data_IF_744757870241
#
_entry.id   IF_744757870241
#
_cell.length_a   1.000
_cell.length_b   1.000
_cell.length_c   1.000
_cell.angle_alpha   90.00
_cell.angle_beta   90.00
_cell.angle_gamma   90.00
#
_symmetry.space_group_name_H-M   'P 1'
#
loop_
_entity.id
_entity.type
_entity.pdbx_description
1 polymer ?
#
# COMPACT_ATOMS: atom_id res chain seq x y z
N UNK A 1 -3.18 -10.73 -14.89
CA UNK A 1 -2.87 -10.07 -16.04
C UNK A 1 -1.22 -9.63 -16.06
N UNK A 2 -0.82 -8.72 -14.83
CA UNK A 2 0.52 -8.11 -14.58
C UNK A 2 0.93 -9.61 -14.41
N UNK A 3 0.59 -10.68 -13.59
CA UNK A 3 0.77 -11.98 -12.69
C UNK A 3 1.58 -12.61 -14.26
N UNK A 4 1.05 -12.93 -14.94
CA UNK A 4 1.51 -13.51 -16.37
C UNK A 4 2.38 -12.86 -17.14
N UNK A 5 2.65 -11.37 -17.23
CA UNK A 5 3.91 -10.82 -17.46
C UNK A 5 5.05 -10.77 -16.52
N UNK A 6 4.97 -11.20 -15.30
CA UNK A 6 5.77 -10.93 -14.75
C UNK A 6 7.06 -12.76 -14.80
N UNK A 7 5.91 -13.64 -14.62
CA UNK A 7 6.08 -15.22 -14.99
C UNK A 7 6.96 -15.05 -16.18
N UNK A 8 6.03 -15.10 -17.39
CA UNK A 8 6.69 -14.83 -18.68
C UNK A 8 8.39 -14.25 -18.84
N UNK A 9 8.69 -13.17 -18.40
CA UNK A 9 9.45 -12.33 -18.49
C UNK A 9 10.72 -13.25 -17.68
N UNK A 10 10.69 -13.93 -16.50
CA UNK A 10 11.41 -14.79 -15.57
C UNK A 10 11.72 -16.48 -16.42
N UNK A 11 10.75 -16.66 -16.85
CA UNK A 11 10.70 -17.94 -17.61
C UNK A 11 11.92 -17.35 -19.16
N UNK A 12 11.59 -16.86 -19.44
CA UNK A 12 12.15 -16.21 -20.94
C UNK A 12 13.69 -15.93 -20.67
N UNK A 13 14.18 -15.24 -19.04
CA UNK A 13 15.40 -15.08 -18.60
C UNK A 13 15.58 -16.12 -18.28
N UNK A 14 15.37 -16.88 -17.64
CA UNK A 14 15.84 -18.68 -17.17
C UNK A 14 16.83 -19.51 -18.39
N UNK A 15 15.18 -19.32 -19.50
CA UNK A 15 15.61 -20.28 -20.91
C UNK A 15 17.26 -19.46 -21.50
N UNK A 16 16.79 -18.04 -21.57
CA UNK A 16 17.87 -17.51 -22.27
C UNK A 16 19.62 -17.35 -21.45
N UNK A 17 19.46 -18.04 -19.87
CA UNK A 17 20.77 -17.65 -19.29
C UNK A 17 21.05 -19.37 -19.53
N UNK A 18 20.22 -20.67 -19.61
CA UNK A 18 20.35 -21.76 -19.89
C UNK A 18 21.11 -22.01 -21.52
N UNK A 19 20.53 -21.28 -22.32
CA UNK A 19 21.29 -21.12 -23.39
C UNK A 19 22.92 -20.49 -23.60
N UNK A 20 23.08 -19.47 -22.41
CA UNK A 20 24.35 -18.93 -23.07
C UNK A 20 25.20 -19.32 -21.86
N UNK A 21 24.57 -20.82 -21.18
CA UNK A 21 25.87 -20.56 -19.72
C UNK A 21 25.82 -19.44 -18.57
N UNK A 22 25.13 -18.36 -19.01
CA UNK A 22 25.12 -17.62 -18.00
C UNK A 22 24.19 -17.84 -16.39
N UNK A 23 23.71 -19.60 -16.06
CA UNK A 23 23.13 -19.73 -15.17
C UNK A 23 23.63 -19.34 -13.78
N UNK A 24 24.70 -19.05 -13.41
CA UNK A 24 25.59 -18.42 -12.16
C UNK A 24 25.15 -16.90 -11.72
N UNK A 25 25.09 -15.84 -13.26
CA UNK A 25 24.86 -14.50 -13.05
C UNK A 25 23.11 -14.60 -12.64
N UNK A 26 21.91 -15.59 -12.92
CA UNK A 26 20.89 -15.97 -12.78
C UNK A 26 20.75 -15.77 -11.32
N UNK A 27 21.10 -16.56 -11.11
CA UNK A 27 21.49 -17.11 -9.49
C UNK A 27 21.93 -16.20 -8.62
N UNK A 28 22.75 -15.71 -8.99
CA UNK A 28 23.28 -14.14 -8.26
C UNK A 28 22.15 -13.35 -8.39
N UNK A 29 21.51 -12.67 -8.94
CA UNK A 29 20.86 -11.28 -9.19
C UNK A 29 19.69 -12.41 -9.04
N UNK A 30 18.95 -13.17 -8.49
CA UNK A 30 17.83 -13.90 -7.73
C UNK A 30 18.37 -13.38 -5.98
N UNK A 31 19.47 -13.64 -5.85
CA UNK A 31 19.86 -13.58 -4.24
C UNK A 31 19.91 -12.37 -4.09
N UNK A 32 21.02 -11.28 -4.92
CA UNK A 32 20.33 -10.17 -5.26
C UNK A 32 19.71 -9.28 -4.42
N UNK A 33 18.70 -9.60 -5.67
CA UNK A 33 17.25 -9.26 -5.70
C UNK A 33 16.82 -9.16 -4.41
N UNK A 34 16.31 -10.48 -4.25
CA UNK A 34 15.98 -11.05 -2.47
C UNK A 34 16.53 -10.30 -1.43
N UNK A 35 17.64 -9.83 -1.48
CA UNK A 35 18.59 -9.32 0.02
C UNK A 35 18.37 -7.80 -0.33
N UNK A 36 18.03 -7.38 -1.46
CA UNK A 36 17.60 -5.76 -1.68
C UNK A 36 16.01 -5.86 -1.33
N UNK A 37 15.42 -6.41 -1.24
CA UNK A 37 14.18 -6.73 -1.39
C UNK A 37 13.73 -6.73 0.64
N UNK A 38 14.39 -7.40 1.36
CA UNK A 38 14.80 -7.51 2.57
C UNK A 38 15.03 -6.29 3.12
N UNK A 39 16.00 -5.62 2.93
CA UNK A 39 16.39 -4.55 3.12
C UNK A 39 15.63 -3.36 3.35
N UNK A 40 14.77 -3.44 1.97
CA UNK A 40 13.55 -1.98 1.59
C UNK A 40 12.63 -2.91 2.39
N UNK A 41 12.24 -3.51 2.75
CA UNK A 41 11.18 -4.60 3.94
C UNK A 41 11.30 -3.89 5.31
N UNK A 42 12.65 -4.07 5.70
CA UNK A 42 12.97 -4.16 7.07
C UNK A 42 12.93 -2.55 7.37
N UNK A 43 13.50 -1.67 6.02
CA UNK A 43 13.63 -0.30 6.33
C UNK A 43 12.04 0.33 6.85
N UNK A 44 11.38 -0.34 5.63
CA UNK A 44 9.32 0.20 5.55
C UNK A 44 9.25 -0.30 7.02
N UNK A 45 9.13 -1.49 7.54
CA UNK A 45 8.68 -1.84 8.52
C UNK A 45 8.77 -0.82 9.50
N UNK A 46 10.01 -0.24 9.83
CA UNK A 46 10.42 0.64 11.30
C UNK A 46 9.11 2.08 10.82
N UNK A 47 9.35 2.80 9.78
CA UNK A 47 8.32 3.42 9.72
C UNK A 47 7.17 3.04 9.98
N UNK A 48 6.43 2.33 9.09
CA UNK A 48 4.99 2.13 9.32
C UNK A 48 4.55 1.64 10.13
N UNK A 49 5.17 0.81 11.25
CA UNK A 49 5.35 0.34 12.63
C UNK A 49 4.81 1.88 13.77
N UNK A 50 5.67 2.59 13.06
CA UNK A 50 5.90 3.89 13.83
C UNK A 50 4.53 4.81 13.66
N UNK A 51 4.10 4.77 12.23
CA UNK A 51 3.43 5.39 11.66
C UNK A 51 1.55 4.87 12.11
N UNK A 52 1.50 3.50 11.85
CA UNK A 52 0.29 2.84 12.31
C UNK A 52 0.05 2.58 13.82
N UNK A 53 1.58 3.31 14.72
CA UNK A 53 1.02 2.72 16.12
C UNK A 53 0.48 4.55 16.37
N UNK A 54 1.30 5.26 16.10
CA UNK A 54 0.57 7.08 16.09
C UNK A 54 -1.22 7.21 15.67
N UNK A 55 -1.26 6.42 14.55
CA UNK A 55 -2.43 6.61 13.97
C UNK A 55 -3.47 5.44 15.22
N UNK A 56 -3.04 4.61 15.56
CA UNK A 56 -4.10 3.80 16.62
C UNK A 56 -4.12 4.75 17.63
N UNK A 57 -3.55 5.59 18.34
CA UNK A 57 -3.26 6.35 19.55
C UNK A 57 -4.46 7.40 19.06
N UNK A 58 -4.24 8.33 17.94
CA UNK A 58 -5.44 9.12 17.54
C UNK A 58 -6.49 8.70 17.06
N UNK A 59 -6.93 7.79 17.01
CA UNK A 59 -8.35 6.66 16.44
C UNK A 59 -8.57 6.42 18.00
N UNK A 60 -7.62 6.09 18.77
CA UNK A 60 -8.74 5.82 20.24
C UNK A 60 -8.88 7.16 20.98
N UNK A 61 -7.66 8.03 20.42
CA UNK A 61 -7.96 9.34 21.23
C UNK A 61 -9.96 10.34 20.73
N UNK A 62 -9.80 9.55 19.69
CA UNK A 62 -11.46 9.92 19.15
C UNK A 62 -11.06 11.14 17.80
N UNK A 63 -9.82 11.69 17.84
CA UNK A 63 -8.96 12.37 16.73
C UNK A 63 -9.63 12.41 15.19
N UNK A 64 -9.78 11.12 15.04
CA UNK A 64 -10.22 10.47 13.37
C UNK A 64 -11.79 10.76 13.34
N UNK A 65 -12.62 10.79 14.32
CA UNK A 65 -13.92 11.07 14.27
C UNK A 65 -14.12 12.75 14.87
N UNK A 66 -13.22 13.16 15.53
CA UNK A 66 -13.38 14.83 15.60
C UNK A 66 -13.22 15.46 13.86
N UNK A 67 -12.72 15.14 13.07
CA UNK A 67 -12.33 15.03 12.10
C UNK A 67 -12.88 14.81 10.46
N UNK A 68 -13.65 13.80 10.95
CA UNK A 68 -14.61 13.10 10.25
C UNK A 68 -16.03 14.43 10.33
N UNK A 69 -15.93 14.34 11.62
CA UNK A 69 -17.42 15.62 11.85
C UNK A 69 -16.67 16.71 10.85
N UNK A 70 -15.51 17.49 10.94
CA UNK A 70 -15.07 18.45 10.23
C UNK A 70 -15.13 18.32 8.52
N UNK A 71 -14.81 17.08 8.71
CA UNK A 71 -14.68 17.07 7.15
C UNK A 71 -16.05 16.97 6.48
N UNK A 72 -17.13 16.38 7.10
CA UNK A 72 -18.54 16.18 6.88
C UNK A 72 -18.99 17.14 5.88
N UNK A 73 -19.23 18.53 5.96
CA UNK A 73 -19.51 19.63 5.33
C UNK A 73 -18.81 19.43 3.66
N UNK A 74 -17.78 19.49 3.88
CA UNK A 74 -16.78 19.08 2.96
C UNK A 74 -16.76 17.91 1.31
N UNK A 75 -16.98 16.90 2.37
CA UNK A 75 -17.80 15.65 1.75
C UNK A 75 -19.12 15.38 0.96
N UNK A 76 -19.65 16.34 1.90
CA UNK A 76 -21.15 16.96 1.17
C UNK A 76 -21.22 17.78 0.21
N UNK A 77 -20.29 17.80 -0.01
CA UNK A 77 -20.37 19.23 -1.35
C UNK A 77 -19.66 18.32 -1.91
N UNK A 78 -18.72 17.54 -2.16
CA UNK A 78 -18.05 16.85 -3.23
C UNK A 78 -19.05 15.33 -3.08
N UNK A 79 -19.73 15.24 -2.65
CA UNK A 79 -20.08 14.39 -2.96
C UNK A 79 -22.22 14.37 -2.63
N UNK A 80 -22.92 15.28 -3.59
CA UNK A 80 -23.80 15.90 -3.46
C UNK A 80 -25.09 14.67 -3.63
N UNK A 81 -24.66 14.02 -4.17
CA UNK A 81 -25.84 12.51 -4.88
C UNK A 81 -26.29 11.48 -4.05
N UNK A 82 -24.96 11.35 -2.55
CA UNK A 82 -25.07 10.51 -1.07
C UNK A 82 -25.86 11.25 0.31
N UNK A 83 -26.87 10.55 -0.01
CA UNK A 83 -28.11 10.87 1.15
C UNK A 83 -27.26 11.55 2.40
N UNK A 84 -28.02 12.27 3.47
CA UNK A 84 -27.92 12.51 4.38
C UNK A 84 -27.35 11.31 5.30
N UNK A 85 -27.92 10.36 5.43
CA UNK A 85 -27.93 9.25 6.66
C UNK A 85 -27.38 8.26 5.87
N UNK A 86 -27.10 7.97 4.80
CA UNK A 86 -26.85 7.03 4.26
C UNK A 86 -25.54 6.36 4.90
N UNK A 87 -25.00 4.81 5.10
CA UNK A 87 -23.57 4.67 5.97
C UNK A 87 -22.85 5.23 4.93
N UNK A 88 -22.38 5.29 3.58
CA UNK A 88 -21.49 5.15 2.64
C UNK A 88 -21.06 6.71 2.98
N UNK A 89 -21.72 7.52 3.17
CA UNK A 89 -20.92 8.98 4.04
C UNK A 89 -20.12 8.82 4.73
N UNK A 90 -20.24 7.54 5.74
CA UNK A 90 -19.37 7.36 6.67
C UNK A 90 -18.07 6.92 6.44
N UNK A 91 -18.30 5.59 5.03
CA UNK A 91 -17.11 4.92 4.26
C UNK A 91 -16.23 6.05 3.70
N UNK A 92 -17.06 6.73 3.19
CA UNK A 92 -16.21 7.90 2.80
C UNK A 92 -15.40 8.87 3.81
N UNK A 93 -15.75 8.78 4.64
CA UNK A 93 -14.95 9.72 5.44
C UNK A 93 -14.13 9.13 6.46
N UNK A 94 -14.53 8.21 6.45
CA UNK A 94 -13.39 7.26 7.14
C UNK A 94 -12.19 6.98 6.24
N UNK A 95 -12.50 6.58 5.33
CA UNK A 95 -11.00 6.41 3.62
C UNK A 95 -10.75 7.70 3.83
N UNK A 96 -11.01 8.81 3.41
CA UNK A 96 -10.53 10.01 3.69
C UNK A 96 -9.72 10.77 4.63
N UNK A 97 -10.28 10.20 5.67
CA UNK A 97 -9.59 10.88 7.14
C UNK A 97 -8.39 9.65 7.39
N UNK A 98 -8.75 8.51 7.24
CA UNK A 98 -7.49 7.56 7.04
C UNK A 98 -6.57 7.47 6.19
N UNK A 99 -6.57 7.58 4.72
CA UNK A 99 -5.76 8.88 3.78
C UNK A 99 -4.92 10.04 4.46
N UNK A 100 -5.96 10.89 4.81
CA UNK A 100 -4.98 12.11 5.13
C UNK A 100 -4.36 12.19 6.55
N UNK A 101 -4.47 11.14 7.24
CA UNK A 101 -3.68 11.19 8.16
C UNK A 101 -2.82 9.35 7.82
N UNK A 102 -2.57 8.90 6.45
CA UNK A 102 -2.11 7.76 6.12
C UNK A 102 -2.06 6.20 6.37
#
# INVERSE_FOLDING_TARGET
>A
MINIIWVSMFVIGVVFAMVNGTMTEVNEAIFSGAKEAVTICIGLISVLAFWLGMMKIAEKAGLLDGLGKLLRPLARRLFPDVPVNDPAMGYILSNITANLFG
#
